data_IF_669363940164
#
_entry.id   IF_669363940164
#
_cell.length_a   1.000
_cell.length_b   1.000
_cell.length_c   1.000
_cell.angle_alpha   90.00
_cell.angle_beta   90.00
_cell.angle_gamma   90.00
#
_symmetry.space_group_name_H-M   'P 1'
#
loop_
_entity.id
_entity.type
_entity.pdbx_description
1 polymer ?
#
# COMPACT_ATOMS: atom_id res chain seq x y z
N UNK A 1 -11.88 -17.98 24.38
CA UNK A 1 -12.68 -16.05 24.96
C UNK A 1 -12.04 -15.56 25.72
N UNK A 2 -11.34 -14.64 25.36
CA UNK A 2 -10.31 -14.11 26.69
C UNK A 2 -11.74 -13.87 27.54
N UNK A 3 -11.96 -13.57 28.96
CA UNK A 3 -13.32 -13.30 29.51
C UNK A 3 -13.42 -11.46 29.35
N UNK A 4 -12.61 -10.55 28.90
CA UNK A 4 -12.35 -9.32 28.69
C UNK A 4 -12.61 -8.18 27.53
N UNK A 5 -13.04 -9.65 26.28
CA UNK A 5 -12.80 -8.88 24.50
C UNK A 5 -14.15 -9.09 24.68
N UNK A 6 -14.89 -8.35 23.44
CA UNK A 6 -16.24 -8.29 22.88
C UNK A 6 -15.48 -8.24 21.59
N UNK A 7 -16.56 -9.01 20.46
CA UNK A 7 -16.23 -8.38 19.10
C UNK A 7 -17.24 -7.84 18.79
N UNK A 8 -17.38 -6.90 17.80
CA UNK A 8 -18.24 -5.55 17.97
C UNK A 8 -18.67 -5.54 15.91
N UNK A 9 -19.84 -6.30 15.27
CA UNK A 9 -20.06 -6.27 14.23
C UNK A 9 -20.04 -5.18 13.55
N UNK A 10 -19.28 -4.49 13.43
CA UNK A 10 -19.24 -3.11 12.77
C UNK A 10 -18.01 -3.07 11.57
N UNK A 11 -18.62 -2.93 10.22
CA UNK A 11 -17.27 -2.53 9.12
C UNK A 11 -16.09 -1.79 9.67
N UNK A 12 -14.76 -2.13 9.53
CA UNK A 12 -13.64 -1.23 9.80
C UNK A 12 -13.55 -0.11 8.32
N UNK A 13 -14.70 -0.24 7.67
CA UNK A 13 -14.53 1.11 6.89
C UNK A 13 -15.61 1.80 6.99
N UNK A 14 -16.68 1.89 7.85
CA UNK A 14 -17.75 2.68 8.36
C UNK A 14 -17.39 3.24 9.91
N UNK A 15 -16.40 4.22 9.52
CA UNK A 15 -15.80 5.00 10.17
C UNK A 15 -17.10 6.01 11.12
N UNK A 16 -18.39 6.36 10.67
CA UNK A 16 -19.23 7.18 11.16
C UNK A 16 -19.59 6.05 12.61
N UNK A 17 -19.97 4.72 12.30
CA UNK A 17 -20.71 3.72 12.82
C UNK A 17 -19.36 3.12 13.85
N UNK A 18 -18.62 3.18 13.79
CA UNK A 18 -16.59 3.00 14.75
C UNK A 18 -17.36 4.05 15.81
N UNK A 19 -16.73 5.32 15.01
CA UNK A 19 -16.93 7.03 16.05
C UNK A 19 -18.05 6.93 17.06
N UNK A 20 -19.62 6.82 16.65
CA UNK A 20 -20.46 6.39 17.59
C UNK A 20 -20.54 5.40 18.24
N UNK A 21 -19.95 4.16 18.16
CA UNK A 21 -20.18 3.27 19.13
C UNK A 21 -18.43 3.45 19.73
N UNK A 22 -17.08 4.04 19.38
CA UNK A 22 -16.27 4.40 20.91
C UNK A 22 -16.94 5.66 21.64
N UNK A 23 -17.37 6.71 21.05
CA UNK A 23 -18.33 7.82 21.79
C UNK A 23 -19.42 7.46 22.82
N UNK A 24 -20.41 6.40 22.40
CA UNK A 24 -21.80 5.74 23.24
C UNK A 24 -20.82 4.52 24.15
N UNK A 25 -19.91 4.37 23.98
CA UNK A 25 -19.25 2.93 24.63
C UNK A 25 -18.39 4.02 25.74
N UNK A 26 -17.92 5.23 25.65
CA UNK A 26 -16.65 5.68 26.44
C UNK A 26 -15.49 5.19 26.31
N UNK A 27 -15.44 4.76 24.88
CA UNK A 27 -13.96 4.22 24.22
C UNK A 27 -13.07 5.49 24.44
N UNK A 28 -11.69 5.07 25.65
CA UNK A 28 -11.00 5.77 25.96
C UNK A 28 -9.62 6.35 24.79
N UNK A 29 -9.50 4.95 24.13
CA UNK A 29 -8.01 4.87 22.93
C UNK A 29 -8.94 3.88 21.82
N UNK A 30 -8.60 4.20 20.68
CA UNK A 30 -8.87 3.46 19.89
C UNK A 30 -7.65 3.56 18.95
N UNK A 31 -7.24 1.78 18.85
CA UNK A 31 -6.21 1.57 17.82
C UNK A 31 -6.27 1.08 16.84
N UNK A 32 -5.96 2.16 15.42
CA UNK A 32 -6.20 1.08 14.05
C UNK A 32 -4.74 0.07 13.60
N UNK A 33 -5.47 -1.08 13.82
CA UNK A 33 -4.41 -2.70 13.50
C UNK A 33 -3.85 -2.45 11.38
N UNK A 34 -5.00 -2.71 11.28
CA UNK A 34 -5.01 -2.71 9.69
C UNK A 34 -5.03 -1.44 8.75
N UNK A 35 -4.01 -1.71 7.82
CA UNK A 35 -3.53 -0.46 6.88
C UNK A 35 -4.75 0.46 6.20
N UNK A 36 -5.71 -0.21 5.71
CA UNK A 36 -6.45 0.10 4.44
C UNK A 36 -7.52 1.46 5.48
N UNK A 37 -7.72 1.14 6.41
CA UNK A 37 -8.59 1.95 7.39
C UNK A 37 -7.53 3.33 7.27
N UNK A 38 -6.47 3.23 7.49
CA UNK A 38 -5.39 4.11 7.83
C UNK A 38 -5.15 4.57 6.80
N UNK A 39 -4.65 4.39 5.44
CA UNK A 39 -5.00 5.37 3.99
C UNK A 39 -6.24 5.65 3.83
N UNK A 40 -7.00 5.34 4.26
CA UNK A 40 -8.30 5.57 4.28
C UNK A 40 -8.68 6.56 5.00
N UNK A 41 -8.15 7.15 5.83
CA UNK A 41 -8.59 8.40 6.52
C UNK A 41 -9.14 8.38 7.82
N UNK A 42 -9.17 6.85 8.52
CA UNK A 42 -10.13 6.57 9.97
C UNK A 42 -9.65 8.09 10.87
N UNK A 43 -7.98 8.15 11.03
CA UNK A 43 -7.44 8.86 12.08
C UNK A 43 -7.93 10.16 11.55
N UNK A 44 -7.98 10.72 10.52
CA UNK A 44 -8.09 12.16 10.38
C UNK A 44 -9.68 12.46 10.60
N UNK A 45 -10.62 11.13 10.80
CA UNK A 45 -11.77 11.20 10.74
C UNK A 45 -12.45 11.38 12.30
N UNK A 46 -11.57 10.36 13.16
CA UNK A 46 -11.71 10.79 14.46
C UNK A 46 -11.16 11.81 15.07
N UNK A 47 -10.38 12.09 14.64
CA UNK A 47 -9.53 13.30 15.49
C UNK A 47 -10.46 14.33 14.83
N UNK A 48 -11.08 14.82 13.68
CA UNK A 48 -12.27 15.88 13.61
C UNK A 48 -13.25 15.63 14.76
N UNK A 49 -13.32 14.32 15.31
CA UNK A 49 -14.44 14.42 16.17
C UNK A 49 -14.45 14.58 17.41
N UNK A 50 -13.09 14.77 17.82
CA UNK A 50 -12.14 14.87 19.04
C UNK A 50 -12.26 13.23 19.47
N UNK A 51 -12.33 12.49 18.98
CA UNK A 51 -12.22 11.13 19.70
C UNK A 51 -10.90 10.38 19.60
N UNK A 52 -10.24 9.78 20.54
CA UNK A 52 -9.38 9.95 20.63
C UNK A 52 -8.77 8.29 20.09
N UNK A 53 -7.49 8.27 19.17
CA UNK A 53 -7.49 7.28 18.13
C UNK A 53 -5.61 7.34 18.19
N UNK A 54 -5.07 6.35 17.97
CA UNK A 54 -3.79 5.93 17.40
C UNK A 54 -3.33 5.26 16.64
N UNK A 55 -2.91 5.66 15.17
CA UNK A 55 -2.22 5.62 14.01
C UNK A 55 -1.43 6.71 12.97
N UNK A 56 -1.01 6.41 12.20
CA UNK A 56 -0.82 7.50 11.54
C UNK A 56 -2.11 8.50 10.49
N UNK A 57 -2.04 9.29 10.56
CA UNK A 57 -2.81 10.21 9.32
C UNK A 57 -2.83 9.76 8.09
N UNK A 58 -3.88 10.15 6.96
CA UNK A 58 -4.40 9.34 5.84
C UNK A 58 -2.49 9.85 4.96
N UNK A 59 -2.24 11.10 5.03
CA UNK A 59 -1.00 11.42 4.19
C UNK A 59 0.09 11.09 4.97
N UNK A 60 0.32 10.84 6.23
CA UNK A 60 1.15 9.79 6.47
C UNK A 60 1.33 8.22 5.88
N UNK A 61 -0.03 7.77 6.35
CA UNK A 61 -0.35 6.39 5.85
C UNK A 61 0.18 6.28 4.16
N UNK A 62 0.96 7.29 3.95
CA UNK A 62 0.53 6.70 2.01
C UNK A 62 1.66 5.88 1.52
N UNK A 63 2.93 6.73 2.94
CA UNK A 63 4.13 5.53 3.08
C UNK A 63 3.82 4.23 2.16
N UNK A 64 2.74 4.11 3.10
CA UNK A 64 2.63 2.17 3.02
C UNK A 64 1.37 2.37 2.20
N UNK A 65 0.58 3.17 1.91
CA UNK A 65 -0.64 2.89 0.85
C UNK A 65 -0.38 2.92 -0.64
N UNK A 66 0.76 3.52 -0.92
CA UNK A 66 1.21 4.02 -2.42
C UNK A 66 2.86 3.78 -2.76
N UNK A 67 3.40 2.71 -3.04
CA UNK A 67 4.74 2.29 -3.35
C UNK A 67 5.75 3.71 -4.25
N UNK A 68 4.50 4.14 -5.42
CA UNK A 68 4.94 4.97 -6.06
C UNK A 68 5.17 6.41 -5.17
N UNK A 69 4.74 6.63 -4.06
CA UNK A 69 4.59 8.09 -3.30
C UNK A 69 5.99 7.58 -2.82
N UNK A 70 6.62 6.48 -1.66
CA UNK A 70 7.06 5.98 -0.98
C UNK A 70 8.88 6.40 -1.76
N UNK A 71 8.35 6.00 -2.69
CA UNK A 71 9.51 6.24 -3.45
C UNK A 71 10.30 7.05 -4.06
N UNK A 72 9.18 8.34 -4.16
CA UNK A 72 9.12 9.74 -4.54
C UNK A 72 9.75 10.35 -3.40
N UNK A 73 9.22 9.84 -2.10
CA UNK A 73 9.43 10.88 -0.98
C UNK A 73 10.91 10.18 -0.59
N UNK A 74 11.04 8.94 -0.38
CA UNK A 74 12.60 8.30 -0.45
C UNK A 74 13.57 9.14 -1.31
N UNK A 75 13.61 9.46 -2.44
CA UNK A 75 14.09 9.89 -3.34
C UNK A 75 14.41 11.62 -3.21
N UNK A 76 13.29 12.62 -2.83
CA UNK A 76 13.39 13.68 -2.26
C UNK A 76 14.05 13.61 -1.16
N UNK A 77 14.09 12.89 -0.05
CA UNK A 77 14.79 12.82 1.02
C UNK A 77 15.77 12.65 1.21
N UNK A 78 16.38 11.48 -0.11
CA UNK A 78 17.95 11.18 -0.23
C UNK A 78 18.35 10.31 0.94
N UNK A 79 17.78 9.43 0.89
CA UNK A 79 17.21 8.27 1.72
C UNK A 79 17.37 6.93 0.89
N UNK A 80 18.71 6.09 0.78
CA UNK A 80 19.10 4.99 -0.07
C UNK A 80 17.68 4.32 -0.57
N UNK A 81 17.12 4.03 -1.15
CA UNK A 81 16.48 2.89 -2.26
C UNK A 81 16.92 2.18 -3.51
N UNK A 82 16.28 1.22 -4.37
CA UNK A 82 16.57 0.88 -5.42
C UNK A 82 16.14 1.51 -6.00
N UNK A 83 17.14 1.53 -7.66
CA UNK A 83 16.68 2.26 -8.87
C UNK A 83 15.17 1.69 -9.00
N UNK A 84 13.97 3.02 -9.73
CA UNK A 84 12.60 2.51 -10.04
C UNK A 84 12.44 3.27 -11.21
N UNK A 85 11.03 2.65 -11.85
CA UNK A 85 10.16 3.43 -12.81
C UNK A 85 8.82 3.25 -12.37
N UNK A 86 8.52 4.23 -12.65
CA UNK A 86 6.73 4.02 -12.39
C UNK A 86 6.11 4.61 -13.62
N UNK A 87 4.61 3.73 -14.14
CA UNK A 87 4.05 3.31 -15.30
C UNK A 87 2.81 3.19 -15.13
N UNK A 88 2.03 3.98 -15.65
CA UNK A 88 0.48 3.59 -16.00
C UNK A 88 -0.23 3.20 -17.22
N UNK A 89 0.98 2.78 -18.50
CA UNK A 89 0.84 2.46 -19.31
C UNK A 89 2.02 1.40 -20.14
N UNK A 90 1.28 -0.16 -20.13
CA UNK A 90 1.77 -1.02 -20.69
C UNK A 90 3.18 -0.64 -21.45
N UNK A 91 3.26 -0.58 -22.72
CA UNK A 91 4.01 0.12 -23.48
C UNK A 91 5.61 0.66 -23.21
N UNK A 92 4.83 1.78 -22.55
CA UNK A 92 6.25 2.38 -21.57
C UNK A 92 6.86 1.42 -20.53
N UNK A 93 6.03 0.60 -19.74
CA UNK A 93 7.01 -0.66 -18.96
C UNK A 93 8.03 -1.04 -19.49
N UNK A 94 7.45 -1.62 -20.27
CA UNK A 94 7.95 -2.53 -21.27
C UNK A 94 9.17 -2.14 -22.47
N UNK A 95 9.04 -0.81 -22.13
CA UNK A 95 10.33 -0.20 -22.76
C UNK A 95 11.36 -0.17 -22.15
N UNK A 96 10.75 0.32 -21.13
CA UNK A 96 11.69 0.46 -19.60
C UNK A 96 12.56 -0.68 -19.42
N UNK A 97 11.83 -1.81 -19.20
CA UNK A 97 12.13 -3.33 -18.96
C UNK A 97 13.62 -3.81 -19.99
N UNK A 98 12.97 -3.24 -21.23
CA UNK A 98 14.01 -3.58 -22.63
C UNK A 98 15.59 -2.88 -22.22
N UNK A 99 15.42 -1.20 -21.64
CA UNK A 99 16.64 -0.57 -21.12
C UNK A 99 17.07 -1.37 -19.86
N UNK A 100 16.77 -1.82 -18.86
CA UNK A 100 17.28 -2.04 -17.43
C UNK A 100 17.61 -3.69 -17.62
N UNK A 101 16.64 -4.31 -18.24
CA UNK A 101 17.00 -5.98 -18.56
C UNK A 101 16.32 -6.87 -17.09
N UNK A 102 16.58 -7.85 -16.88
CA UNK A 102 16.58 -8.80 -15.63
C UNK A 102 17.75 -9.20 -15.04
N UNK A 103 17.64 -9.44 -13.77
CA UNK A 103 16.01 -9.94 -12.77
C UNK A 103 15.95 -8.26 -12.54
N UNK A 104 14.76 -8.15 -12.16
CA UNK A 104 14.07 -7.05 -12.08
C UNK A 104 12.55 -7.16 -10.76
N UNK A 105 12.08 -6.46 -10.08
CA UNK A 105 10.91 -6.10 -9.23
C UNK A 105 9.87 -5.53 -9.68
N UNK A 106 8.57 -6.00 -9.95
CA UNK A 106 7.70 -5.53 -10.39
C UNK A 106 6.76 -5.30 -9.11
N UNK A 107 5.59 -4.02 -9.19
CA UNK A 107 4.81 -3.90 -7.83
C UNK A 107 3.86 -3.50 -8.54
N UNK A 108 2.48 -4.00 -7.92
CA UNK A 108 1.23 -2.94 -8.05
C UNK A 108 1.82 -1.91 -7.06
N UNK A 109 1.31 -0.91 -7.17
CA UNK A 109 1.49 0.37 -6.59
C UNK A 109 0.66 0.51 -5.28
N UNK A 110 -0.62 0.02 -5.26
CA UNK A 110 -1.46 0.11 -3.73
C UNK A 110 -1.63 -1.07 -3.08
N UNK A 111 -2.22 -1.00 -2.07
CA UNK A 111 -2.43 -2.23 -0.86
C UNK A 111 -2.98 -3.57 -1.97
N UNK A 112 -2.01 -4.46 -1.87
CA UNK A 112 -2.13 -5.80 -2.65
C UNK A 112 -2.24 -6.81 -1.70
N UNK A 113 -2.14 -7.24 -0.75
CA UNK A 113 -2.06 -7.81 0.71
C UNK A 113 -1.29 -8.88 0.25
N UNK A 114 0.33 -8.45 -0.24
CA UNK A 114 1.50 -9.21 -0.24
C UNK A 114 1.60 -9.63 -1.72
N UNK A 115 0.47 -9.77 -2.41
CA UNK A 115 0.31 -10.32 -3.42
C UNK A 115 0.46 -9.33 -5.21
N UNK A 116 1.06 -8.11 -4.60
CA UNK A 116 1.13 -7.26 -5.89
C UNK A 116 2.66 -7.06 -6.32
N UNK A 117 3.70 -8.15 -5.25
CA UNK A 117 4.82 -8.00 -5.97
C UNK A 117 5.11 -9.55 -6.82
N UNK A 118 5.97 -9.22 -7.61
CA UNK A 118 6.85 -10.18 -8.59
C UNK A 118 8.44 -10.31 -8.83
N UNK A 119 9.08 -10.77 -8.15
CA UNK A 119 10.55 -10.84 -8.12
C UNK A 119 10.66 -11.68 -10.25
N UNK A 120 11.40 -10.91 -10.74
CA UNK A 120 11.19 -11.34 -12.41
C UNK A 120 12.59 -11.61 -12.23
N UNK A 121 12.93 -12.81 -12.54
CA UNK A 121 14.09 -13.50 -13.14
C UNK A 121 14.51 -13.84 -14.24
N UNK A 122 13.43 -13.72 -15.04
CA UNK A 122 13.48 -13.38 -16.63
C UNK A 122 12.95 -12.40 -17.34
N UNK A 123 13.35 -11.91 -18.09
CA UNK A 123 12.62 -10.59 -19.04
C UNK A 123 11.04 -11.42 -19.67
N UNK A 124 10.64 -12.45 -19.63
CA UNK A 124 9.42 -12.95 -19.76
C UNK A 124 8.57 -12.69 -18.58
N UNK A 125 9.21 -13.16 -17.57
CA UNK A 125 8.62 -13.16 -16.31
C UNK A 125 7.98 -11.41 -16.18
N UNK A 126 9.07 -10.55 -16.38
CA UNK A 126 8.91 -9.40 -15.74
C UNK A 126 7.86 -8.10 -16.77
N UNK A 127 7.69 -8.96 -17.98
CA UNK A 127 6.86 -8.58 -19.61
C UNK A 127 5.47 -8.91 -18.98
N UNK A 128 5.35 -10.02 -18.55
CA UNK A 128 3.79 -10.95 -18.02
C UNK A 128 3.64 -10.25 -17.18
N UNK A 129 4.12 -9.86 -16.04
CA UNK A 129 4.10 -9.20 -14.97
C UNK A 129 3.04 -8.03 -15.35
N UNK A 130 4.19 -7.20 -15.72
CA UNK A 130 4.01 -5.93 -16.26
C UNK A 130 1.95 -5.71 -17.11
N UNK A 131 1.95 -7.01 -17.97
CA UNK A 131 0.74 -6.75 -18.43
C UNK A 131 -0.35 -7.49 -17.50
N UNK A 132 -0.20 -8.15 -16.81
CA UNK A 132 -0.87 -8.72 -15.57
C UNK A 132 -1.22 -7.63 -14.80
N UNK A 133 -0.45 -6.60 -14.30
CA UNK A 133 -0.38 -6.07 -13.30
C UNK A 133 -1.88 -4.91 -14.30
N UNK A 134 -1.10 -4.24 -15.27
CA UNK A 134 -1.51 -2.95 -15.89
C UNK A 134 -2.72 -3.45 -16.65
N UNK A 135 -2.78 -4.11 -17.88
CA UNK A 135 -3.64 -4.87 -18.73
C UNK A 135 -4.87 -5.83 -18.02
N UNK A 136 -4.33 -6.57 -17.21
CA UNK A 136 -5.56 -7.59 -16.78
C UNK A 136 -6.22 -7.34 -15.41
N UNK A 137 -6.08 -6.51 -14.85
CA UNK A 137 -7.20 -5.62 -13.74
C UNK A 137 -6.77 -6.70 -12.31
N UNK A 138 -5.59 -7.20 -12.34
CA UNK A 138 -5.54 -8.53 -11.57
C UNK A 138 -5.74 -7.72 -10.04
N UNK A 139 -5.13 -6.40 -10.20
CA UNK A 139 -4.74 -6.20 -8.61
C UNK A 139 -6.06 -4.73 -8.57
N UNK A 140 -7.27 -4.26 -9.29
CA UNK A 140 -7.90 -3.35 -9.26
C UNK A 140 -7.50 -2.44 -9.15
N UNK A 141 -8.19 -1.18 -8.89
CA UNK A 141 -7.61 0.17 -8.36
C UNK A 141 -5.62 0.24 -7.76
N UNK A 142 -5.74 -0.42 -7.31
CA UNK A 142 -3.82 -1.17 -7.13
C UNK A 142 -3.32 -1.13 -8.32
N UNK A 143 -3.68 -2.28 -9.49
CA UNK A 143 -3.24 -2.22 -10.37
C UNK A 143 -2.68 -1.31 -11.78
N UNK A 144 -3.38 0.09 -11.65
CA UNK A 144 -3.67 1.34 -12.38
C UNK A 144 -2.47 1.34 -12.47
N UNK A 145 -1.37 1.30 -11.57
CA UNK A 145 0.31 2.16 -11.64
C UNK A 145 0.93 0.55 -10.89
N UNK A 146 2.01 0.73 -11.86
CA UNK A 146 3.27 -0.37 -11.59
C UNK A 146 4.45 0.46 -10.83
N UNK A 147 5.41 0.01 -10.24
CA UNK A 147 6.77 0.42 -9.93
C UNK A 147 7.70 -0.41 -10.10
N UNK A 148 8.50 -0.54 -11.22
CA UNK A 148 9.34 -1.25 -11.34
C UNK A 148 10.49 -0.98 -10.51
N UNK A 149 11.30 -1.85 -10.37
CA UNK A 149 12.39 -1.68 -9.26
C UNK A 149 13.65 -2.29 -9.57
N UNK A 150 14.85 -2.00 -9.12
CA UNK A 150 16.29 -2.77 -9.04
C UNK A 150 15.94 -3.99 -8.33
N UNK A 151 16.76 -5.01 -8.99
CA UNK A 151 16.65 -6.67 -7.90
C UNK A 151 17.38 -6.08 -7.25
N UNK A 152 17.72 -6.43 -5.64
CA UNK A 152 18.68 -5.83 -4.70
C UNK A 152 19.40 -7.18 -3.97
N UNK A 153 20.54 -8.04 -4.64
CA UNK A 153 20.96 -9.05 -4.32
C UNK A 153 21.45 -9.04 -2.75
N UNK A 154 20.85 -9.35 -1.32
CA UNK A 154 21.25 -9.23 0.15
C UNK A 154 20.20 -9.77 0.69
N UNK A 155 20.93 -9.62 1.97
CA UNK A 155 19.97 -10.35 3.40
C UNK A 155 18.87 -9.07 3.93
N UNK A 156 17.43 -9.28 3.39
CA UNK A 156 16.31 -8.57 4.42
C UNK A 156 16.46 -8.64 5.84
N UNK A 157 16.35 -7.70 6.57
CA UNK A 157 16.74 -7.32 7.81
C UNK A 157 15.46 -6.72 8.80
#
# INVERSE_FOLDING_TARGET
>A
MEPNLKNVAISVADFAALADFAENNNVGLTIVGPEQPLVDGIVDFFESRGSPIFGPSSGAAQLEGSKAFTKDFLERQQIPTANYGKFTEVDAALEYLQQVGAPIVVKADGLAAGKGVIVAMTMIEAEDAVRDMLAGNAFGEAGSRVVIEEFLDGEEA
#
